data_IF_714900430177
#
_entry.id   IF_714900430177
#
_cell.length_a   1.000
_cell.length_b   1.000
_cell.length_c   1.000
_cell.angle_alpha   90.00
_cell.angle_beta   90.00
_cell.angle_gamma   90.00
#
_symmetry.space_group_name_H-M   'P 1'
#
loop_
_entity.id
_entity.type
_entity.pdbx_description
1 polymer ?
#
# COMPACT_ATOMS: atom_id res chain seq x y z
N UNK A 1 10.29 4.79 20.45
CA UNK A 1 9.03 5.23 19.67
C UNK A 1 8.61 4.36 18.64
N UNK A 2 7.46 3.29 18.67
CA UNK A 2 7.62 2.57 17.33
C UNK A 2 6.89 3.13 16.61
N UNK A 3 7.32 2.59 14.97
CA UNK A 3 6.51 3.46 13.74
C UNK A 3 5.63 2.63 13.52
N UNK A 4 4.60 3.46 13.10
CA UNK A 4 3.17 3.12 12.72
C UNK A 4 2.89 1.95 11.37
N UNK A 5 2.48 1.01 11.64
CA UNK A 5 1.81 0.30 10.04
C UNK A 5 1.89 1.42 9.00
N UNK A 6 2.08 0.74 7.72
CA UNK A 6 1.30 2.10 6.89
C UNK A 6 0.39 1.59 5.71
N UNK A 7 -0.01 1.93 5.14
CA UNK A 7 -1.64 1.78 4.26
C UNK A 7 -1.20 2.60 2.81
N UNK A 8 -1.31 1.77 1.44
CA UNK A 8 -1.06 2.65 0.35
C UNK A 8 -2.16 2.22 -0.61
N UNK A 9 -3.06 3.36 -1.05
CA UNK A 9 -4.48 3.31 -1.98
C UNK A 9 -3.13 3.87 -3.23
N UNK A 10 -4.06 3.01 -4.17
CA UNK A 10 -3.36 3.96 -5.59
C UNK A 10 -1.95 3.37 -6.10
N UNK A 11 -2.04 2.48 -6.58
CA UNK A 11 -0.12 2.15 -7.26
C UNK A 11 -0.10 2.04 -9.01
N UNK A 12 -0.45 3.15 -9.25
CA UNK A 12 -0.65 3.56 -10.40
C UNK A 12 0.84 4.30 -11.04
N UNK A 13 1.57 4.86 -11.91
CA UNK A 13 2.90 4.88 -12.45
C UNK A 13 3.61 5.70 -11.53
N UNK A 14 2.88 6.83 -10.87
CA UNK A 14 3.70 7.62 -9.39
C UNK A 14 3.43 6.23 -8.09
N UNK A 15 2.55 5.94 -7.85
CA UNK A 15 2.64 5.03 -6.64
C UNK A 15 3.24 3.63 -5.87
N UNK A 16 3.30 2.83 -7.41
CA UNK A 16 3.71 1.38 -7.23
C UNK A 16 5.25 1.70 -7.07
N UNK A 17 5.95 2.88 -7.40
CA UNK A 17 7.85 2.91 -7.35
C UNK A 17 7.85 3.31 -5.72
N UNK A 18 7.02 4.37 -5.25
CA UNK A 18 6.93 4.37 -3.91
C UNK A 18 6.27 3.60 -2.47
N UNK A 19 5.50 2.72 -3.04
CA UNK A 19 4.64 1.87 -2.74
C UNK A 19 6.16 0.77 -2.44
N UNK A 20 7.02 0.11 -3.24
CA UNK A 20 7.88 -0.47 -3.08
C UNK A 20 8.91 -0.15 -2.40
N UNK A 21 9.20 0.88 -2.17
CA UNK A 21 9.92 1.43 -1.32
C UNK A 21 10.07 1.34 -0.01
N UNK A 22 8.49 1.18 0.17
CA UNK A 22 7.70 1.41 1.62
C UNK A 22 7.71 -0.37 1.93
N UNK A 23 7.70 -1.38 0.83
CA UNK A 23 7.27 -2.86 1.27
C UNK A 23 8.01 -2.94 2.34
N UNK A 24 9.03 -3.05 2.42
CA UNK A 24 10.15 -3.45 3.82
C UNK A 24 10.12 -2.41 5.14
N UNK A 25 9.00 -1.65 5.13
CA UNK A 25 8.62 -0.82 6.30
C UNK A 25 8.60 -1.96 7.52
N UNK A 26 9.40 -1.52 8.69
CA UNK A 26 9.57 -2.60 9.95
C UNK A 26 8.32 -2.91 10.44
N UNK A 27 7.30 -2.04 10.55
CA UNK A 27 5.81 -2.16 10.93
C UNK A 27 4.83 -2.50 9.81
N UNK A 28 5.13 -3.14 8.47
CA UNK A 28 4.29 -3.51 7.37
C UNK A 28 3.89 -2.69 6.74
N UNK A 29 3.60 -2.67 5.54
CA UNK A 29 2.95 -2.19 4.62
C UNK A 29 1.72 -3.10 3.93
N UNK A 30 0.35 -2.03 4.38
CA UNK A 30 -0.60 -2.61 3.25
C UNK A 30 -1.06 -1.46 2.23
N UNK A 31 -1.48 -2.35 1.06
CA UNK A 31 -1.43 -1.59 -0.10
C UNK A 31 -2.59 -2.46 -0.80
N UNK A 32 -3.49 -1.44 -1.75
CA UNK A 32 -4.77 -1.71 -1.91
C UNK A 32 -4.81 -0.65 -3.31
N UNK A 33 -4.77 -1.33 -4.67
CA UNK A 33 -5.34 -0.96 -5.79
C UNK A 33 -6.84 -1.72 -6.06
N UNK A 34 -7.59 -1.12 -7.26
CA UNK A 34 -8.45 -1.32 -8.26
C UNK A 34 -8.26 -2.63 -9.27
N UNK A 35 -6.82 -2.68 -9.53
CA UNK A 35 -6.15 -3.29 -10.21
C UNK A 35 -5.08 -4.29 -9.72
N UNK A 36 -5.75 -5.66 -9.84
CA UNK A 36 -5.05 -6.56 -8.64
C UNK A 36 -3.48 -6.94 -9.41
N UNK A 37 -3.28 -6.42 -10.87
CA UNK A 37 -1.91 -7.04 -11.39
C UNK A 37 -1.34 -5.73 -10.80
N UNK A 38 -1.16 -4.48 -10.44
CA UNK A 38 -1.01 -3.66 -9.78
C UNK A 38 -0.13 -3.88 -8.13
N UNK A 39 -1.00 -4.68 -7.18
CA UNK A 39 -0.68 -5.60 -5.78
C UNK A 39 0.30 -6.72 -6.13
N UNK A 40 0.24 -7.52 -7.15
CA UNK A 40 1.30 -8.36 -7.31
C UNK A 40 2.61 -8.39 -7.04
N UNK A 41 3.08 -7.54 -7.66
CA UNK A 41 4.62 -6.95 -7.43
C UNK A 41 5.04 -6.81 -5.86
N UNK A 42 4.00 -6.63 -5.51
CA UNK A 42 4.38 -5.79 -3.83
C UNK A 42 4.02 -6.57 -2.81
N UNK A 43 3.25 -7.68 -3.11
CA UNK A 43 2.96 -8.41 -2.36
C UNK A 43 4.19 -9.06 -2.50
N UNK A 44 4.81 -9.84 -3.63
CA UNK A 44 6.22 -10.52 -3.44
C UNK A 44 7.42 -9.87 -2.77
N UNK A 45 7.24 -8.60 -3.08
CA UNK A 45 7.96 -7.75 -2.15
C UNK A 45 7.77 -7.73 -0.73
N UNK A 46 6.97 -8.53 -0.50
CA UNK A 46 6.39 -8.43 1.35
C UNK A 46 5.70 -7.37 1.72
N UNK A 47 4.42 -7.05 0.73
CA UNK A 47 3.44 -5.78 1.55
C UNK A 47 2.42 -6.86 1.36
N UNK A 48 1.24 -6.25 2.47
CA UNK A 48 0.10 -6.93 2.41
C UNK A 48 -0.82 -6.38 1.54
N UNK A 49 -1.47 -7.28 0.94
CA UNK A 49 -2.81 -6.78 -0.20
C UNK A 49 -4.42 -7.00 1.03
N UNK A 50 -4.51 -5.69 0.39
CA UNK A 50 -6.22 -5.39 1.03
C UNK A 50 -7.11 -5.56 0.09
N UNK A 51 -8.32 -6.22 0.16
CA UNK A 51 -9.57 -5.91 -0.75
C UNK A 51 -10.29 -5.14 -0.76
N UNK A 52 -10.08 -4.03 -0.16
CA UNK A 52 -10.91 -2.46 -0.25
C UNK A 52 -9.95 -1.52 0.50
N UNK A 53 -10.31 -0.33 0.10
CA UNK A 53 -9.93 0.89 0.57
C UNK A 53 -10.50 0.70 2.39
N UNK A 54 -11.49 0.43 2.89
CA UNK A 54 -11.99 0.01 4.21
C UNK A 54 -10.97 -1.32 4.90
N UNK A 55 -10.97 -2.39 4.25
CA UNK A 55 -9.20 -3.45 4.55
C UNK A 55 -8.16 -2.43 4.86
N UNK A 56 -7.71 -1.62 3.65
CA UNK A 56 -6.56 -0.47 4.52
C UNK A 56 -6.79 -0.30 5.59
N UNK A 57 -7.56 0.66 5.53
CA UNK A 57 -8.06 1.64 6.98
C UNK A 57 -8.22 0.38 8.47
N UNK A 58 -8.93 -0.42 8.07
CA UNK A 58 -8.51 -1.59 9.42
C UNK A 58 -7.70 -2.24 10.01
N UNK A 59 -6.29 -2.15 9.31
CA UNK A 59 -5.10 -2.52 9.48
C UNK A 59 -4.06 -1.84 10.32
N UNK A 60 -5.17 -0.49 10.78
CA UNK A 60 -4.68 0.29 11.78
C UNK A 60 -2.93 1.47 11.10
N UNK A 61 -3.08 1.26 9.69
CA UNK A 61 -2.12 2.17 8.76
C UNK A 61 -2.57 3.49 8.76
N UNK A 62 -1.49 4.46 8.89
CA UNK A 62 -0.91 5.59 8.24
C UNK A 62 -1.42 5.36 6.99
N UNK A 63 -2.50 6.31 6.41
CA UNK A 63 -2.31 6.15 4.98
C UNK A 63 -2.42 7.26 4.27
N UNK A 64 -1.32 6.31 3.12
CA UNK A 64 -0.97 7.63 1.93
C UNK A 64 -1.94 7.47 0.63
N UNK A 65 -2.55 8.40 0.58
CA UNK A 65 -4.01 8.39 -0.59
C UNK A 65 -2.69 8.62 -1.99
N UNK A 66 -2.49 8.31 -3.17
CA UNK A 66 -2.00 8.91 -4.16
C UNK A 66 -3.28 9.00 -5.36
N UNK A 67 -3.41 10.28 -5.10
CA UNK A 67 -4.97 10.73 -6.08
C UNK A 67 -4.69 10.81 -7.66
N UNK A 68 -5.07 9.95 -8.38
CA UNK A 68 -4.42 9.85 -10.34
C UNK A 68 -5.02 11.37 -10.08
N UNK A 69 -3.64 11.95 -10.88
CA UNK A 69 -3.85 13.12 -12.21
C UNK A 69 -4.61 12.40 -12.90
N UNK A 70 -5.88 13.43 -13.48
CA UNK A 70 -6.93 12.97 -14.63
C UNK A 70 -6.13 12.45 -15.89
#
# INVERSE_FOLDING_TARGET
MSAPALGYIGLGNLGAPLARRLANWPQGLTVFDVRTEAMAPLEEAGAAVAHSVAGVAAANARSVLERRGR
#
